data_IF_531099178922
#
_entry.id   IF_531099178922
#
_cell.length_a   1.000
_cell.length_b   1.000
_cell.length_c   1.000
_cell.angle_alpha   90.00
_cell.angle_beta   90.00
_cell.angle_gamma   90.00
#
_symmetry.space_group_name_H-M   'P 1'
#
loop_
_entity.id
_entity.type
_entity.pdbx_description
1 polymer ?
#
# COMPACT_ATOMS: atom_id res chain seq x y z
N UNK A 1 -11.02 -10.51 -5.59
CA UNK A 1 -10.41 -11.71 -5.95
C UNK A 1 -9.18 -10.89 -6.20
N UNK A 2 -9.07 -9.83 -6.96
CA UNK A 2 -7.12 -9.67 -7.14
C UNK A 2 -6.31 -9.20 -5.53
N UNK A 3 -7.47 -8.49 -4.94
CA UNK A 3 -6.67 -8.45 -3.13
C UNK A 3 -6.48 -9.57 -2.94
N UNK A 4 -6.26 -10.59 -2.93
CA UNK A 4 -6.31 -11.90 -2.33
C UNK A 4 -5.39 -13.27 -3.20
N UNK A 5 -5.40 -12.98 -4.65
CA UNK A 5 -5.06 -13.58 -5.65
C UNK A 5 -4.06 -12.30 -6.63
N UNK A 6 -3.32 -11.51 -6.57
CA UNK A 6 -2.67 -10.48 -7.34
C UNK A 6 -1.89 -11.26 -8.76
N UNK A 7 -1.82 -12.25 -8.79
CA UNK A 7 -1.44 -12.81 -10.15
C UNK A 7 -2.42 -13.97 -11.06
N UNK A 8 -4.07 -13.29 -10.52
CA UNK A 8 -5.02 -14.11 -11.05
C UNK A 8 -5.34 -13.75 -12.29
N UNK A 9 -5.26 -14.88 -13.58
CA UNK A 9 -5.46 -14.15 -15.24
C UNK A 9 -6.76 -13.62 -15.33
N UNK A 10 -6.99 -12.67 -16.27
CA UNK A 10 -7.83 -11.90 -17.04
C UNK A 10 -8.88 -13.03 -17.02
N UNK A 11 -8.61 -14.12 -17.64
CA UNK A 11 -9.62 -15.48 -17.82
C UNK A 11 -10.24 -16.00 -16.64
N UNK A 12 -9.22 -16.30 -15.59
CA UNK A 12 -10.07 -16.48 -14.71
C UNK A 12 -10.74 -15.83 -13.92
N UNK A 13 -10.38 -14.92 -13.89
CA UNK A 13 -11.26 -13.02 -13.23
C UNK A 13 -12.99 -13.52 -13.81
N UNK A 14 -12.36 -13.45 -15.47
CA UNK A 14 -14.04 -13.33 -16.30
C UNK A 14 -15.13 -14.60 -15.81
N UNK A 15 -14.15 -15.45 -15.79
CA UNK A 15 -14.90 -16.99 -15.68
C UNK A 15 -15.53 -16.99 -13.97
N UNK A 16 -14.68 -16.53 -13.23
CA UNK A 16 -15.03 -16.30 -11.70
C UNK A 16 -16.89 -15.04 -11.64
N UNK A 17 -16.33 -13.71 -12.36
CA UNK A 17 -17.44 -12.58 -12.13
C UNK A 17 -18.28 -12.58 -12.71
N UNK A 18 -18.22 -14.11 -14.06
CA UNK A 18 -19.38 -13.94 -14.82
C UNK A 18 -19.61 -13.14 -15.60
N UNK A 19 -18.21 -12.10 -15.91
CA UNK A 19 -18.40 -11.19 -17.09
C UNK A 19 -17.57 -11.36 -18.52
N UNK A 20 -17.30 -10.99 -19.29
CA UNK A 20 -16.18 -11.29 -20.68
C UNK A 20 -15.10 -10.81 -20.69
N UNK A 21 -13.79 -11.42 -20.73
CA UNK A 21 -12.25 -11.49 -20.65
C UNK A 21 -12.16 -9.71 -20.90
N UNK A 22 -12.66 -9.63 -22.29
CA UNK A 22 -12.64 -7.66 -22.21
C UNK A 22 -12.95 -6.90 -21.46
N UNK A 23 -14.18 -7.02 -21.00
CA UNK A 23 -15.08 -6.52 -19.30
C UNK A 23 -14.30 -6.49 -18.32
N UNK A 24 -13.58 -7.81 -18.15
CA UNK A 24 -12.74 -7.60 -17.24
C UNK A 24 -11.59 -6.90 -17.43
N UNK A 25 -10.95 -6.96 -18.49
CA UNK A 25 -9.83 -5.95 -18.89
C UNK A 25 -9.96 -4.65 -18.57
N UNK A 26 -10.88 -4.07 -19.18
CA UNK A 26 -11.38 -2.75 -18.82
C UNK A 26 -11.95 -2.27 -17.43
N UNK A 27 -12.56 -3.17 -16.46
CA UNK A 27 -12.67 -2.99 -15.34
C UNK A 27 -11.58 -2.89 -14.81
N UNK A 28 -10.61 -3.58 -14.71
CA UNK A 28 -9.22 -3.74 -13.70
C UNK A 28 -8.60 -2.50 -14.22
N UNK A 29 -8.31 -2.22 -15.56
CA UNK A 29 -7.83 -0.96 -16.01
C UNK A 29 -8.55 0.57 -15.32
N UNK A 30 -9.22 0.42 -15.17
CA UNK A 30 -10.17 1.92 -14.39
C UNK A 30 -9.92 1.54 -13.03
N UNK A 31 -10.14 0.53 -12.33
CA UNK A 31 -9.20 0.70 -10.88
C UNK A 31 -7.93 0.89 -10.64
N UNK A 32 -7.17 0.46 -11.85
CA UNK A 32 -5.72 0.98 -11.49
C UNK A 32 -5.49 2.64 -12.27
N UNK A 33 -6.29 3.03 -13.25
CA UNK A 33 -6.18 4.38 -12.93
C UNK A 33 -7.08 5.00 -12.40
N UNK A 34 -7.97 4.74 -11.90
CA UNK A 34 -8.78 5.41 -10.75
C UNK A 34 -7.83 5.56 -8.87
N UNK A 35 -6.49 5.10 -9.06
CA UNK A 35 -5.84 4.48 -7.98
C UNK A 35 -6.37 3.84 -6.98
N UNK A 36 -7.55 3.13 -7.16
CA UNK A 36 -8.39 1.49 -6.63
C UNK A 36 -7.12 0.53 -6.05
N UNK A 37 -6.45 0.54 -7.42
CA UNK A 37 -5.08 -0.33 -7.36
C UNK A 37 -4.34 0.36 -7.07
N UNK A 38 -2.97 0.51 -6.80
CA UNK A 38 -2.18 0.95 -6.80
C UNK A 38 -0.99 0.36 -7.17
N UNK A 39 -1.16 -0.91 -7.07
CA UNK A 39 -0.03 -2.04 -7.86
C UNK A 39 -0.04 -3.17 -7.10
N UNK A 40 0.85 -4.24 -7.75
CA UNK A 40 0.87 -5.39 -7.78
C UNK A 40 2.22 -5.64 -6.94
N UNK A 41 2.35 -6.64 -5.70
CA UNK A 41 3.69 -6.63 -5.29
C UNK A 41 3.88 -8.33 -4.68
N UNK A 42 5.31 -9.14 -5.12
CA UNK A 42 5.69 -10.65 -4.58
C UNK A 42 5.60 -10.34 -2.98
N UNK A 43 5.03 -11.05 -2.17
CA UNK A 43 5.59 -11.14 -0.86
C UNK A 43 6.24 -12.84 -1.15
N UNK A 44 7.45 -12.16 0.14
CA UNK A 44 8.53 -13.17 -0.23
C UNK A 44 8.65 -13.64 1.79
N UNK A 45 8.89 -14.35 1.84
CA UNK A 45 9.19 -15.68 2.93
C UNK A 45 10.36 -14.39 3.88
N UNK A 46 10.30 -13.88 4.91
CA UNK A 46 11.33 -13.46 5.34
C UNK A 46 12.82 -14.03 5.75
N UNK A 47 12.59 -15.25 6.19
CA UNK A 47 13.07 -16.21 6.70
C UNK A 47 14.06 -16.66 5.58
N UNK A 48 13.39 -16.86 3.86
CA UNK A 48 13.61 -17.69 3.26
C UNK A 48 14.90 -16.52 2.44
N UNK A 49 14.49 -15.05 2.24
CA UNK A 49 15.44 -14.06 2.08
C UNK A 49 16.65 -13.74 3.13
N UNK A 50 16.45 -14.48 4.02
CA UNK A 50 17.54 -13.61 5.15
C UNK A 50 17.09 -12.98 5.97
N UNK A 51 15.90 -12.25 6.50
CA UNK A 51 15.73 -11.00 6.96
C UNK A 51 14.50 -11.52 8.22
N UNK A 52 15.20 -12.53 8.83
CA UNK A 52 14.26 -12.77 10.17
C UNK A 52 13.89 -11.99 11.00
N UNK A 53 14.37 -10.84 11.33
CA UNK A 53 14.08 -9.89 12.25
C UNK A 53 13.24 -9.12 11.95
N UNK A 54 12.05 -8.83 12.58
CA UNK A 54 10.87 -7.36 12.46
C UNK A 54 11.14 -6.86 13.80
N UNK A 55 11.07 -5.28 13.72
CA UNK A 55 10.93 -4.62 15.01
C UNK A 55 9.90 -3.60 14.28
N UNK A 56 9.12 -3.21 15.37
CA UNK A 56 8.70 -1.78 15.33
C UNK A 56 9.69 -0.67 15.82
N UNK A 57 10.06 0.28 15.07
CA UNK A 57 10.67 1.40 16.04
C UNK A 57 10.04 2.75 15.97
N UNK A 58 9.28 3.00 17.11
CA UNK A 58 8.94 4.41 17.47
C UNK A 58 9.51 5.33 17.35
N UNK A 59 9.65 6.65 16.66
CA UNK A 59 10.54 7.80 16.68
C UNK A 59 10.15 9.04 17.55
N UNK A 60 10.41 9.62 18.03
CA UNK A 60 10.31 11.03 18.48
C UNK A 60 11.37 12.03 17.84
N UNK A 61 11.43 13.28 17.41
CA UNK A 61 12.25 14.36 17.05
C UNK A 61 12.69 14.68 19.01
N UNK A 62 13.93 15.25 18.93
CA UNK A 62 14.60 15.88 19.74
C UNK A 62 13.96 17.23 20.16
N UNK A 63 13.95 17.99 18.88
CA UNK A 63 13.25 19.00 19.08
C UNK A 63 12.05 19.13 18.42
N UNK A 64 10.68 19.58 19.38
CA UNK A 64 9.26 19.86 18.80
C UNK A 64 9.16 21.04 17.33
N UNK A 65 10.04 21.54 17.54
CA UNK A 65 10.11 22.28 16.52
C UNK A 65 10.60 22.06 15.33
N UNK A 66 11.14 21.31 15.10
CA UNK A 66 11.89 20.28 13.81
C UNK A 66 11.09 20.31 12.93
N UNK A 67 11.61 20.72 11.52
CA UNK A 67 10.46 20.07 10.27
C UNK A 67 10.01 19.06 10.23
N UNK A 68 8.49 18.63 9.73
CA UNK A 68 8.09 17.20 9.44
C UNK A 68 8.84 16.63 8.30
N UNK A 69 9.91 16.38 8.25
CA UNK A 69 10.61 16.20 7.28
C UNK A 69 11.02 14.61 6.99
N UNK A 70 10.87 14.00 8.43
CA UNK A 70 11.53 12.97 8.73
C UNK A 70 11.60 11.51 7.71
N UNK A 71 10.05 11.52 7.18
CA UNK A 71 9.65 10.23 6.31
C UNK A 71 11.43 10.58 4.90
N UNK A 72 10.97 11.85 4.55
CA UNK A 72 12.19 11.81 3.73
C UNK A 72 13.64 11.57 3.81
N UNK A 73 14.20 12.05 5.12
CA UNK A 73 15.35 11.79 5.65
C UNK A 73 15.67 10.34 5.74
N UNK A 74 14.51 9.88 6.16
CA UNK A 74 14.96 8.04 6.37
C UNK A 74 14.62 6.91 5.04
N UNK A 75 14.26 8.18 3.46
CA UNK A 75 13.95 6.99 2.69
C UNK A 75 14.44 6.10 2.05
N UNK A 76 16.22 6.33 2.57
CA UNK A 76 17.53 5.85 1.74
C UNK A 76 17.84 5.00 2.54
N UNK A 77 17.13 4.29 3.96
CA UNK A 77 17.22 3.30 4.46
C UNK A 77 16.22 2.12 4.33
N UNK A 78 16.79 1.03 3.43
CA UNK A 78 15.61 0.40 2.64
C UNK A 78 15.79 -0.85 3.67
N UNK A 79 16.08 -1.07 4.70
CA UNK A 79 15.27 -1.79 5.56
C UNK A 79 14.68 -1.30 6.31
N UNK A 80 14.26 0.10 6.23
CA UNK A 80 12.24 0.20 6.68
C UNK A 80 11.59 -0.11 5.64
N UNK A 81 10.75 -1.13 5.59
CA UNK A 81 9.58 -1.27 4.84
C UNK A 81 8.46 -0.71 4.77
N UNK A 82 7.89 -0.10 5.94
CA UNK A 82 7.03 1.19 6.40
C UNK A 82 7.07 2.28 7.40
N UNK A 83 6.76 3.46 6.82
CA UNK A 83 6.55 4.67 7.72
C UNK A 83 5.78 5.02 8.13
N UNK A 84 4.75 4.97 10.04
CA UNK A 84 3.91 5.76 9.74
C UNK A 84 3.61 6.42 10.78
N UNK A 85 2.79 8.40 10.07
CA UNK A 85 2.81 8.89 10.95
C UNK A 85 1.42 8.53 11.92
N UNK A 86 1.94 8.76 13.80
CA UNK A 86 0.90 8.46 14.33
C UNK A 86 0.32 9.44 15.42
N UNK A 87 -0.90 9.47 15.72
CA UNK A 87 -0.97 10.48 16.42
C UNK A 87 -1.20 9.95 17.98
N UNK A 88 0.04 10.05 19.26
CA UNK A 88 0.44 9.51 20.41
C UNK A 88 1.57 10.43 21.01
N UNK A 89 2.15 9.60 21.76
CA UNK A 89 3.41 10.50 22.19
C UNK A 89 4.79 10.57 21.18
N UNK A 90 4.71 9.50 19.99
CA UNK A 90 5.53 9.49 18.96
C UNK A 90 5.02 10.04 17.71
N UNK A 91 5.80 10.38 16.78
CA UNK A 91 5.55 11.75 15.88
C UNK A 91 5.43 10.05 14.95
N UNK A 92 6.47 9.33 14.52
CA UNK A 92 6.16 8.21 13.32
C UNK A 92 6.49 7.08 14.13
N UNK A 93 6.01 5.59 13.67
CA UNK A 93 6.06 4.27 13.76
C UNK A 93 7.08 3.78 12.42
N UNK A 94 7.75 3.01 12.63
CA UNK A 94 8.69 2.32 11.44
C UNK A 94 8.52 0.75 11.86
N UNK A 95 8.25 -0.25 10.76
CA UNK A 95 8.35 -1.35 10.51
C UNK A 95 9.15 -1.47 9.97
N UNK A 96 10.50 -2.07 10.23
CA UNK A 96 11.79 -2.39 9.89
C UNK A 96 11.95 -3.81 9.96
N UNK A 97 12.89 -4.18 8.98
CA UNK A 97 12.88 -5.70 8.99
C UNK A 97 14.63 -5.67 8.45
N UNK A 98 15.37 -6.97 8.90
CA UNK A 98 16.66 -7.04 9.20
C UNK A 98 17.38 -8.62 9.66
N UNK A 99 18.43 -8.84 9.28
CA UNK A 99 18.75 -10.22 9.33
C UNK A 99 19.26 -10.87 10.56
N UNK A 100 19.67 -9.66 11.55
CA UNK A 100 20.38 -9.86 12.77
C UNK A 100 20.43 -8.70 13.95
N UNK A 101 20.20 -9.08 15.20
CA UNK A 101 19.77 -8.00 16.29
C UNK A 101 21.21 -6.97 16.27
N UNK A 102 22.42 -6.93 15.24
CA UNK A 102 23.50 -6.80 15.32
C UNK A 102 23.38 -5.63 14.30
N UNK A 103 22.91 -5.76 12.83
CA UNK A 103 22.00 -5.02 12.00
C UNK A 103 21.04 -3.87 12.59
N UNK A 104 20.01 -4.78 13.46
CA UNK A 104 19.25 -3.42 14.12
C UNK A 104 19.64 -2.70 14.86
N UNK A 105 20.82 -2.87 15.86
CA UNK A 105 21.69 -1.97 16.39
C UNK A 105 22.38 -0.68 15.34
N UNK A 106 22.65 -1.36 13.94
CA UNK A 106 23.34 -0.41 13.40
C UNK A 106 22.19 0.50 12.42
N UNK A 107 21.26 -0.15 12.39
CA UNK A 107 19.79 1.05 11.44
C UNK A 107 19.29 1.92 12.85
N UNK A 108 19.57 1.51 13.65
CA UNK A 108 18.84 2.42 14.84
C UNK A 108 19.73 3.85 15.07
N UNK A 109 20.73 3.15 14.83
CA UNK A 109 22.09 4.06 15.35
C UNK A 109 21.82 5.23 13.60
N UNK A 110 21.89 4.61 12.71
CA UNK A 110 21.81 5.23 11.21
C UNK A 110 20.54 6.00 11.58
N UNK A 111 19.41 6.05 12.05
CA UNK A 111 17.76 6.67 12.32
C UNK A 111 18.16 7.74 12.78
N UNK A 112 18.77 7.42 14.32
CA UNK A 112 19.32 8.45 15.19
C UNK A 112 19.93 10.11 14.73
N UNK A 113 21.10 9.35 13.40
CA UNK A 113 22.28 10.13 13.17
C UNK A 113 21.44 11.14 11.87
N UNK A 114 20.18 10.55 10.78
CA UNK A 114 20.26 10.84 9.85
C UNK A 114 18.77 11.81 10.10
N UNK A 115 18.09 11.30 11.51
CA UNK A 115 16.66 11.99 11.81
C UNK A 115 16.57 12.82 13.10
N UNK A 116 17.93 12.95 14.01
CA UNK A 116 17.85 13.50 14.98
C UNK A 116 16.41 13.42 16.43
N UNK A 117 16.58 12.17 16.12
CA UNK A 117 15.43 11.53 16.99
C UNK A 117 15.68 10.54 18.13
N UNK A 118 15.07 10.40 19.17
CA UNK A 118 15.07 9.13 20.03
C UNK A 118 13.92 7.90 19.75
N UNK A 119 14.28 6.69 19.74
CA UNK A 119 13.96 5.67 18.96
C UNK A 119 13.28 5.03 20.44
N UNK A 120 12.48 4.16 20.18
CA UNK A 120 11.79 2.87 20.76
C UNK A 120 11.73 2.01 20.30
N UNK A 121 12.44 0.49 20.35
CA UNK A 121 11.82 -1.00 19.51
C UNK A 121 11.44 -1.49 20.30
N UNK A 122 10.19 -2.50 19.46
CA UNK A 122 9.89 -3.34 19.90
C UNK A 122 9.90 -4.54 18.86
N UNK A 123 10.58 -5.25 19.60
CA UNK A 123 11.10 -6.32 18.66
C UNK A 123 9.76 -7.65 18.53
N UNK A 124 9.65 -8.00 17.35
CA UNK A 124 8.32 -8.87 17.21
C UNK A 124 8.66 -10.37 16.92
N UNK A 125 8.28 -10.97 18.12
CA UNK A 125 8.78 -12.45 18.37
C UNK A 125 7.93 -13.80 17.41
N UNK A 126 6.70 -12.99 17.21
CA UNK A 126 6.15 -14.16 16.09
C UNK A 126 5.08 -13.11 15.02
N UNK A 127 4.97 -13.48 13.34
CA UNK A 127 3.48 -12.87 13.17
C UNK A 127 2.98 -13.80 12.65
N UNK A 128 1.66 -14.23 13.53
CA UNK A 128 0.60 -14.95 13.24
C UNK A 128 0.24 -15.40 11.91
N UNK A 129 -0.36 -13.37 11.66
CA UNK A 129 -0.42 -13.32 9.90
C UNK A 129 -0.44 -11.62 10.15
N UNK A 130 -0.24 -11.64 8.50
CA UNK A 130 0.07 -10.47 7.93
C UNK A 130 -0.37 -10.45 6.67
N UNK A 131 -0.36 -8.97 6.14
CA UNK A 131 -1.19 -8.75 4.66
C UNK A 131 -2.58 -9.23 4.30
N UNK A 132 -3.24 -9.73 5.59
CA UNK A 132 -4.56 -9.92 5.00
C UNK A 132 -5.35 -9.17 4.04
N UNK A 133 -6.05 -9.39 2.79
CA UNK A 133 -6.36 -7.95 2.33
C UNK A 133 -7.95 -7.73 2.90
N UNK A 134 -7.87 -6.57 3.05
CA UNK A 134 -9.46 -5.72 3.33
C UNK A 134 -10.05 -6.91 3.20
N UNK A 135 -11.40 -6.76 3.98
CA UNK A 135 -12.44 -7.01 3.69
C UNK A 135 -13.53 -6.06 2.43
N UNK A 136 -13.34 -5.93 1.27
CA UNK A 136 -14.00 -4.65 0.88
C UNK A 136 -16.08 -5.08 1.17
N UNK A 137 -16.23 -4.13 1.28
CA UNK A 137 -17.71 -3.85 1.19
C UNK A 137 -18.32 -3.53 -0.30
N UNK A 138 -19.08 -4.55 -1.01
CA UNK A 138 -19.02 -4.47 -2.47
C UNK A 138 -19.79 -3.13 -2.59
N UNK A 139 -20.54 -2.84 -1.37
CA UNK A 139 -21.54 -1.87 -2.42
C UNK A 139 -20.44 -0.23 -2.46
N UNK A 140 -19.39 -0.19 -1.47
CA UNK A 140 -18.63 0.81 -1.29
C UNK A 140 -18.08 1.35 -3.09
N UNK A 141 -17.66 -0.14 -3.29
CA UNK A 141 -17.63 -0.41 -4.71
C UNK A 141 -18.24 -0.23 -5.60
N UNK A 142 -19.23 -0.52 -5.70
CA UNK A 142 -20.34 -0.35 -6.76
C UNK A 142 -20.66 0.80 -6.69
N UNK A 143 -20.97 1.85 -5.92
CA UNK A 143 -21.68 3.47 -5.80
C UNK A 143 -20.54 4.31 -6.25
N UNK A 144 -19.16 3.93 -6.58
CA UNK A 144 -17.77 4.18 -7.02
C UNK A 144 -18.27 4.05 -8.35
N UNK A 145 -18.71 2.34 -8.88
CA UNK A 145 -18.46 2.30 -10.57
C UNK A 145 -19.85 3.12 -10.85
N UNK A 146 -21.27 3.67 -9.92
CA UNK A 146 -22.50 4.12 -10.73
C UNK A 146 -22.37 5.69 -10.91
N UNK A 147 -21.55 6.06 -9.95
CA UNK A 147 -21.51 7.78 -9.98
C UNK A 147 -20.78 8.48 -11.39
N UNK A 148 -20.21 7.59 -12.02
CA UNK A 148 -19.34 7.78 -13.09
C UNK A 148 -20.46 7.54 -14.66
N UNK A 149 -21.33 6.78 -14.61
CA UNK A 149 -21.60 6.52 -15.85
C UNK A 149 -23.06 6.74 -15.97
N UNK A 150 -23.41 8.89 -16.14
CA UNK A 150 -24.50 9.18 -16.12
C UNK A 150 -24.02 9.91 -17.40
N UNK A 151 -23.13 10.35 -17.83
CA UNK A 151 -22.63 11.01 -19.00
C UNK A 151 -21.94 11.17 -20.07
N UNK A 152 -22.85 10.43 -21.26
CA UNK A 152 -22.92 9.78 -22.53
C UNK A 152 -23.89 9.50 -23.14
N UNK A 153 -24.76 9.83 -23.20
CA UNK A 153 -25.84 10.00 -24.24
C UNK A 153 -26.77 11.06 -24.74
N UNK A 154 -26.27 11.95 -24.65
CA UNK A 154 -26.95 12.97 -25.20
C UNK A 154 -26.21 14.15 -26.43
N UNK A 155 -25.88 13.69 -27.06
CA UNK A 155 -25.86 14.31 -29.05
C UNK A 155 -26.09 13.89 -30.09
N UNK A 156 -26.80 13.37 -30.48
CA UNK A 156 -27.37 13.01 -31.79
C UNK A 156 -27.90 14.31 -32.33
N UNK A 157 -26.93 14.93 -33.61
CA UNK A 157 -27.74 16.12 -33.99
C UNK A 157 -28.40 15.42 -35.60
N UNK A 158 -29.47 15.66 -35.39
CA UNK A 158 -30.59 15.19 -36.56
C UNK A 158 -30.16 16.18 -37.78
N UNK A 159 -29.53 15.04 -38.76
CA UNK A 159 -29.34 15.57 -39.78
C UNK A 159 -30.88 16.01 -40.99
N UNK A 160 -30.99 16.74 -40.77
CA UNK A 160 -32.02 17.34 -41.86
C UNK A 160 -32.09 16.82 -43.36
N UNK A 161 -32.75 16.49 -43.79
CA UNK A 161 -33.33 16.10 -45.12
C UNK A 161 -33.19 17.36 -45.49
N UNK A 162 -32.39 18.38 -46.77
CA UNK A 162 -33.41 19.18 -47.73
C UNK A 162 -32.48 19.04 -49.10
N UNK A 163 -33.63 17.98 -49.89
CA UNK A 163 -33.73 18.48 -51.26
C UNK A 163 -32.64 18.71 -52.19
#
# INVERSE_FOLDING_TARGET
>A
MLSRFGRMSFTELARQAGLSVSAVHQRVRRLETEGVITGYVALCDPEVIGLPLTAFVSIKPFDAAAPDDLPERLRHLSAIEACHSVAGDENYILKVRVASPVELEDLLQQIRAAAGVSTRTTIVLSTPYENRPPELDNRAVLDMAADQGGDADEDDPEVADQA
#
